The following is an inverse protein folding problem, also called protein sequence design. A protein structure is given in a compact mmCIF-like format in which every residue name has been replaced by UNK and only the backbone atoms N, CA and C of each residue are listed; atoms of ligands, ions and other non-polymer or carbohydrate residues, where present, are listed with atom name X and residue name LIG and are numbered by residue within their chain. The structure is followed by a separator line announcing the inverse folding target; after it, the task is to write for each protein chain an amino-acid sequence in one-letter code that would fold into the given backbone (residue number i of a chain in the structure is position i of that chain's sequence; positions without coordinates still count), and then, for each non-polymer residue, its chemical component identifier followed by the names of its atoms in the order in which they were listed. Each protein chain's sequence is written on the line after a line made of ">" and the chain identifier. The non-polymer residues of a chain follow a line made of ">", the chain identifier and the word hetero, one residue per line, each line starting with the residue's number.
data_IF_492494213294
#
_entry.id   IF_492494213294
#
_cell.length_a   1.000
_cell.length_b   1.000
_cell.length_c   1.000
_cell.angle_alpha   90.00
_cell.angle_beta   90.00
_cell.angle_gamma   90.00
#
_symmetry.space_group_name_H-M   'P 1'
#
loop_
_entity.id
_entity.type
_entity.pdbx_description
1 polymer ?
#
# COMPACT_ATOMS: atom_id res chain seq x y z
N UNK A 1 11.29 -20.15 -32.68
CA UNK A 1 10.95 -20.66 -31.61
C UNK A 1 9.40 -20.59 -30.79
N UNK A 2 8.73 -21.37 -30.43
CA UNK A 2 7.39 -21.58 -29.99
C UNK A 2 7.00 -21.65 -28.82
N UNK A 3 5.83 -20.78 -28.14
CA UNK A 3 5.26 -20.17 -27.19
C UNK A 3 4.00 -20.43 -27.00
N UNK A 4 3.77 -21.01 -25.86
CA UNK A 4 2.44 -21.32 -25.66
C UNK A 4 1.95 -20.37 -23.94
N UNK A 5 0.28 -20.25 -24.21
CA UNK A 5 -0.43 -19.05 -23.29
C UNK A 5 -1.06 -20.64 -22.30
N UNK A 6 -1.09 -20.51 -21.32
CA UNK A 6 -1.61 -21.67 -20.62
C UNK A 6 -2.30 -20.75 -19.04
N UNK A 7 -3.90 -20.77 -19.35
CA UNK A 7 -4.38 -20.06 -18.67
C UNK A 7 -4.94 -21.12 -16.99
N UNK A 8 -4.94 -20.31 -15.92
CA UNK A 8 -4.98 -21.01 -14.54
C UNK A 8 -5.26 -20.11 -13.41
N UNK A 9 -6.21 -20.31 -12.50
CA UNK A 9 -6.89 -19.80 -11.25
C UNK A 9 -5.79 -20.28 -10.05
N UNK A 10 -4.54 -21.64 -10.54
CA UNK A 10 -3.68 -21.08 -9.24
C UNK A 10 -2.28 -20.84 -9.12
N UNK A 11 -1.92 -19.95 -7.98
CA UNK A 11 -1.37 -18.83 -7.74
C UNK A 11 0.05 -19.36 -7.20
N UNK A 12 1.01 -19.82 -7.56
CA UNK A 12 2.14 -20.66 -7.17
C UNK A 12 3.42 -19.07 -7.24
N UNK A 13 3.81 -19.41 -5.51
CA UNK A 13 5.15 -18.32 -6.01
C UNK A 13 6.55 -18.24 -6.73
N UNK A 14 6.61 -19.38 -7.04
CA UNK A 14 7.17 -19.55 -8.16
C UNK A 14 7.26 -19.69 -9.48
N UNK A 15 5.80 -19.19 -10.09
CA UNK A 15 5.50 -18.76 -11.31
C UNK A 15 5.44 -17.49 -11.37
N UNK A 16 5.11 -16.72 -10.02
CA UNK A 16 5.22 -15.20 -10.13
C UNK A 16 6.43 -14.78 -10.21
N UNK A 17 7.35 -15.22 -9.20
CA UNK A 17 8.96 -15.37 -9.28
C UNK A 17 9.24 -15.47 -10.69
N UNK A 18 9.01 -15.84 -11.51
CA UNK A 18 9.42 -16.76 -12.88
C UNK A 18 8.62 -15.37 -13.64
N UNK A 19 7.25 -15.00 -13.56
CA UNK A 19 6.86 -14.15 -14.30
C UNK A 19 7.58 -12.39 -13.95
N UNK A 20 7.86 -12.27 -12.72
CA UNK A 20 8.23 -10.83 -12.62
C UNK A 20 9.59 -10.93 -12.68
N UNK A 21 10.31 -12.07 -12.44
CA UNK A 21 11.94 -11.37 -12.91
C UNK A 21 12.37 -10.53 -14.38
N UNK A 22 11.76 -11.25 -15.33
CA UNK A 22 12.07 -10.02 -16.48
C UNK A 22 11.74 -8.65 -16.82
N UNK A 23 10.53 -8.23 -15.87
CA UNK A 23 10.40 -7.26 -15.61
C UNK A 23 10.88 -6.27 -14.85
N UNK A 24 11.79 -6.96 -13.58
CA UNK A 24 12.83 -6.44 -12.42
C UNK A 24 13.98 -5.93 -13.63
N UNK A 25 14.68 -6.52 -14.07
CA UNK A 25 15.44 -6.84 -14.91
C UNK A 25 15.13 -6.10 -16.13
N UNK A 26 14.80 -5.62 -16.52
CA UNK A 26 13.86 -4.18 -17.73
C UNK A 26 13.80 -3.07 -16.63
N UNK A 27 12.98 -2.90 -16.03
CA UNK A 27 13.03 -1.50 -14.52
C UNK A 27 14.41 -1.30 -14.55
N UNK A 28 15.49 -2.02 -13.65
CA UNK A 28 16.41 -1.80 -13.21
C UNK A 28 17.40 -1.09 -14.94
N UNK A 29 17.19 -1.95 -15.26
CA UNK A 29 17.86 -1.62 -16.83
C UNK A 29 17.64 0.33 -17.38
N UNK A 30 16.57 0.20 -16.64
CA UNK A 30 15.78 1.94 -17.41
C UNK A 30 16.31 2.57 -16.17
N UNK A 31 15.81 2.35 -14.65
CA UNK A 31 15.59 3.75 -13.90
C UNK A 31 16.52 3.34 -13.07
N UNK A 32 17.14 1.62 -12.50
CA UNK A 32 17.76 1.06 -11.34
C UNK A 32 17.19 0.91 -10.59
N UNK A 33 17.45 0.34 -9.64
CA UNK A 33 16.92 -0.50 -8.79
C UNK A 33 15.89 0.44 -8.47
N UNK A 34 14.55 -0.73 -8.07
CA UNK A 34 13.42 -0.11 -7.45
C UNK A 34 13.57 0.23 -5.95
N UNK A 35 14.33 -0.49 -5.17
CA UNK A 35 14.43 -0.31 -3.74
C UNK A 35 13.36 -0.83 -2.93
N UNK A 36 12.53 -2.03 -3.30
CA UNK A 36 11.40 -2.37 -2.64
C UNK A 36 11.87 -2.90 -1.43
N UNK A 37 11.13 -2.03 0.12
CA UNK A 37 10.87 -2.27 0.97
C UNK A 37 9.97 -2.81 2.14
N UNK A 38 9.62 -3.61 2.92
CA UNK A 38 8.41 -3.56 3.66
C UNK A 38 8.42 -2.54 4.70
N UNK A 39 7.12 -2.31 4.72
CA UNK A 39 7.18 -1.21 5.82
C UNK A 39 5.56 -2.17 6.53
N UNK A 40 5.76 -2.32 8.21
CA UNK A 40 4.88 -2.69 8.29
C UNK A 40 4.70 -2.17 10.15
N UNK A 41 3.44 -1.94 10.29
CA UNK A 41 2.80 -1.82 11.69
C UNK A 41 2.31 -2.80 12.40
N UNK A 42 2.68 -3.52 13.56
CA UNK A 42 1.36 -4.29 14.10
C UNK A 42 0.91 -3.79 15.50
N UNK A 43 -0.04 -3.64 15.45
CA UNK A 43 -1.32 -3.37 16.73
C UNK A 43 -1.10 -4.45 17.51
N UNK A 44 -0.54 -4.91 18.72
CA UNK A 44 -0.33 -5.99 19.81
C UNK A 44 -1.15 -5.87 20.98
N UNK A 45 -1.85 -6.69 21.28
CA UNK A 45 -2.75 -6.52 22.66
C UNK A 45 -1.65 -6.91 23.12
N UNK A 46 -1.95 -7.31 24.97
CA UNK A 46 -1.19 -7.41 26.38
C UNK A 46 -0.82 -8.86 26.04
N UNK A 47 -1.56 -9.89 25.35
CA UNK A 47 -0.52 -11.01 25.11
C UNK A 47 0.57 -11.07 23.79
N UNK A 48 0.22 -9.93 23.36
CA UNK A 48 1.60 -9.91 22.19
C UNK A 48 0.74 -10.36 21.05
N UNK A 49 0.14 -10.51 20.66
CA UNK A 49 -1.41 -10.86 19.67
C UNK A 49 -1.74 -9.76 18.84
N UNK A 50 -1.52 -10.18 17.26
CA UNK A 50 -1.60 -8.85 16.18
C UNK A 50 -3.14 -8.80 16.18
N UNK A 51 -3.48 -7.57 16.59
CA UNK A 51 -5.09 -7.54 16.51
C UNK A 51 -5.45 -6.40 15.38
N UNK A 52 -4.35 -6.33 14.60
CA UNK A 52 -4.42 -4.73 13.35
C UNK A 52 -2.94 -4.40 13.35
N UNK A 53 -3.00 -3.08 12.34
CA UNK A 53 -2.02 -2.81 12.13
C UNK A 53 -2.27 -2.14 10.62
N UNK A 54 -0.72 -1.53 10.16
CA UNK A 54 -0.68 -1.38 8.77
C UNK A 54 0.40 -2.07 7.98
N UNK A 55 0.23 -2.07 6.93
CA UNK A 55 0.81 -3.27 6.14
C UNK A 55 1.27 -2.42 4.74
N UNK A 56 2.28 -1.98 4.01
CA UNK A 56 2.74 -1.29 3.09
C UNK A 56 4.05 -1.73 2.48
N UNK A 57 5.06 -1.01 2.17
CA UNK A 57 6.33 -1.01 1.28
C UNK A 57 6.73 0.63 1.03
N UNK A 58 7.68 0.56 0.56
CA UNK A 58 8.61 1.75 -0.01
C UNK A 58 8.82 1.33 -1.47
N UNK A 59 9.15 2.20 -2.42
CA UNK A 59 9.78 1.57 -3.33
C UNK A 59 8.82 2.56 -4.47
N UNK A 60 10.39 2.93 -5.23
CA UNK A 60 10.60 4.06 -6.21
C UNK A 60 10.29 5.70 -5.65
N UNK A 61 10.89 5.47 -4.69
CA UNK A 61 10.91 7.08 -3.42
C UNK A 61 8.92 7.34 -3.57
N UNK A 62 8.25 6.06 -2.89
CA UNK A 62 6.75 6.16 -2.80
C UNK A 62 6.45 5.28 -1.70
N UNK A 63 5.52 5.93 -0.44
CA UNK A 63 5.21 4.17 0.52
C UNK A 63 3.63 4.44 -0.27
N UNK A 64 3.58 2.66 -0.14
CA UNK A 64 2.37 2.51 -0.32
C UNK A 64 1.68 1.50 0.63
N UNK A 65 0.63 2.21 1.31
CA UNK A 65 -0.29 1.69 2.53
C UNK A 65 -1.53 0.56 1.88
N UNK A 66 -1.06 -0.71 1.76
CA UNK A 66 -2.10 -1.46 1.47
C UNK A 66 -3.35 -1.72 2.27
N UNK A 67 -2.52 -2.20 3.15
CA UNK A 67 -3.86 -3.06 4.72
C UNK A 67 -3.76 -1.87 5.55
N UNK A 68 -4.90 -1.75 6.20
CA UNK A 68 -4.82 -0.70 7.22
C UNK A 68 -5.75 -0.78 8.33
N UNK A 69 -6.23 -1.44 9.31
CA UNK A 69 -6.47 -1.95 10.54
C UNK A 69 -6.55 -1.40 12.07
N UNK A 70 -7.44 -1.25 12.80
CA UNK A 70 -7.69 -1.04 13.63
C UNK A 70 -8.55 -1.88 14.91
N UNK A 71 -8.27 -2.67 15.44
CA UNK A 71 -9.77 -3.25 16.86
C UNK A 71 -10.75 -2.21 17.06
N UNK A 72 -11.88 -3.09 16.54
CA UNK A 72 -13.37 -2.13 16.44
C UNK A 72 -13.30 -1.93 18.05
N UNK A 73 -12.88 -2.38 18.88
CA UNK A 73 -12.84 -1.97 20.58
C UNK A 73 -12.11 -0.66 20.72
N UNK A 74 -10.66 -0.11 19.51
CA UNK A 74 -10.16 0.92 19.95
C UNK A 74 -10.48 1.88 19.25
N UNK A 75 -11.66 1.89 18.98
CA UNK A 75 -12.18 3.11 18.19
C UNK A 75 -12.14 4.61 18.98
N UNK A 76 -11.78 5.85 18.31
CA UNK A 76 -11.36 6.66 19.37
C UNK A 76 -10.29 7.19 19.46
N UNK A 77 -8.83 6.13 19.53
CA UNK A 77 -7.86 6.05 20.62
C UNK A 77 -6.90 6.74 19.22
N UNK A 78 -7.68 7.05 18.24
CA UNK A 78 -6.18 7.18 17.14
C UNK A 78 -5.77 6.64 16.74
N UNK A 79 -5.65 5.77 16.61
CA UNK A 79 -4.34 4.51 16.27
C UNK A 79 -4.34 4.67 14.80
N UNK A 80 -5.24 4.93 14.28
CA UNK A 80 -5.33 4.57 12.05
C UNK A 80 -4.27 5.99 12.21
N UNK A 81 -4.54 7.45 12.74
CA UNK A 81 -3.79 8.20 12.36
C UNK A 81 -2.24 8.64 12.93
N UNK A 82 -2.34 7.51 14.00
CA UNK A 82 -1.05 7.18 14.52
C UNK A 82 0.17 6.47 13.71
N UNK A 83 -0.88 5.58 13.31
CA UNK A 83 -0.40 4.21 12.29
C UNK A 83 0.73 4.99 11.10
N UNK A 84 -0.52 5.88 10.30
CA UNK A 84 -0.23 6.55 9.24
C UNK A 84 0.61 7.62 9.50
N UNK A 85 1.12 8.32 10.59
CA UNK A 85 2.32 9.41 11.00
C UNK A 85 3.75 8.40 10.80
N UNK A 86 3.59 7.55 11.95
CA UNK A 86 4.24 6.82 11.85
C UNK A 86 5.33 5.90 10.66
N UNK A 87 4.19 5.74 9.60
CA UNK A 87 4.29 5.16 8.45
C UNK A 87 5.03 6.58 7.30
N UNK A 88 4.46 7.84 7.62
CA UNK A 88 4.80 8.46 7.18
C UNK A 88 6.49 9.03 7.26
N UNK A 89 6.62 9.20 8.33
CA UNK A 89 8.11 9.82 9.19
C UNK A 89 8.85 8.65 8.67
N UNK A 90 8.56 7.40 8.84
CA UNK A 90 9.57 6.30 8.23
C UNK A 90 10.18 6.15 6.61
N UNK A 91 8.91 6.71 5.76
CA UNK A 91 9.07 6.70 4.12
C UNK A 91 9.80 8.03 3.87
N UNK A 92 9.96 9.13 4.77
CA UNK A 92 10.82 10.16 4.85
C UNK A 92 12.04 9.94 5.22
N UNK A 93 12.13 9.19 6.00
CA UNK A 93 13.54 8.94 6.45
C UNK A 93 14.16 7.95 5.35
N UNK A 94 13.14 7.22 4.95
CA UNK A 94 14.17 6.38 3.15
C UNK A 94 14.09 6.78 2.31
N UNK A 95 13.75 8.63 2.40
CA UNK A 95 13.84 9.18 1.17
C UNK A 95 12.80 9.32 0.52
N UNK A 96 11.57 8.80 0.96
CA UNK A 96 10.39 8.91 0.09
C UNK A 96 9.92 10.30 -0.43
N UNK A 97 9.32 10.62 -1.38
CA UNK A 97 8.85 11.83 -2.05
C UNK A 97 7.40 12.14 -1.86
N UNK A 98 6.39 10.42 -1.66
CA UNK A 98 5.30 10.76 -0.86
C UNK A 98 4.88 9.20 -0.88
N UNK A 99 3.27 9.40 -0.72
CA UNK A 99 2.96 8.36 -0.82
C UNK A 99 1.06 8.31 -1.12
N UNK A 100 0.95 6.84 -1.58
CA UNK A 100 -0.23 6.76 -2.01
C UNK A 100 -0.87 5.44 -1.26
N UNK A 101 -2.49 5.67 -0.92
CA UNK A 101 -3.22 4.79 -0.78
C UNK A 101 -4.87 4.33 -1.91
N UNK A 102 -5.26 3.58 -1.54
CA UNK A 102 -6.79 3.41 -2.03
C UNK A 102 -7.56 2.57 -0.76
N UNK A 103 -8.78 2.94 -0.76
CA UNK A 103 -9.90 2.26 -0.09
C UNK A 103 -11.31 2.73 -1.19
N UNK A 104 -11.76 1.55 -0.46
CA UNK A 104 -13.01 1.55 -1.12
C UNK A 104 -14.24 2.42 -0.28
N UNK A 105 -15.28 2.91 -1.38
CA UNK A 105 -16.37 4.29 -1.20
C UNK A 105 -16.94 4.02 0.27
N UNK A 106 -17.00 2.89 0.61
CA UNK A 106 -17.80 2.46 1.95
C UNK A 106 -16.96 2.06 3.27
N UNK A 107 -15.72 2.21 2.99
CA UNK A 107 -14.26 2.04 4.18
C UNK A 107 -14.37 3.79 4.45
N UNK A 108 -13.20 3.91 4.82
CA UNK A 108 -13.40 5.58 5.49
C UNK A 108 -12.18 6.55 4.33
N UNK A 109 -13.02 6.96 3.34
CA UNK A 109 -12.27 8.06 2.16
C UNK A 109 -11.79 9.48 2.90
N UNK A 110 -13.08 9.72 4.14
CA UNK A 110 -12.92 11.13 4.31
C UNK A 110 -11.42 11.21 5.40
N UNK A 111 -11.51 10.09 6.16
CA UNK A 111 -10.02 9.79 7.06
C UNK A 111 -8.86 9.90 6.44
N UNK A 112 -8.72 9.42 4.88
CA UNK A 112 -7.16 9.98 4.30
C UNK A 112 -7.63 11.32 4.08
N UNK A 113 -8.66 11.81 3.74
CA UNK A 113 -8.82 13.37 3.39
C UNK A 113 -8.46 14.00 4.58
N UNK A 114 -8.57 13.24 5.86
CA UNK A 114 -8.11 14.05 7.10
C UNK A 114 -6.68 14.42 7.18
N UNK A 115 -6.13 13.35 6.45
CA UNK A 115 -4.76 13.43 6.58
C UNK A 115 -4.11 14.09 5.95
N UNK A 116 -4.57 15.04 4.37
CA UNK A 116 -4.24 15.51 3.59
C UNK A 116 -3.61 14.88 2.81
N UNK A 117 -4.53 13.66 2.31
CA UNK A 117 -4.40 13.48 1.06
C UNK A 117 -5.41 13.63 0.47
N UNK A 118 -5.13 13.49 -0.94
CA UNK A 118 -5.76 14.16 -2.26
C UNK A 118 -6.42 12.79 -3.22
N UNK A 119 -8.01 13.09 -3.44
CA UNK A 119 -7.83 12.03 -4.80
C UNK A 119 -7.44 12.17 -5.83
N UNK A 120 -7.01 11.22 -6.41
CA UNK A 120 -6.74 11.45 -7.91
C UNK A 120 -6.92 10.17 -9.05
N UNK A 121 -8.33 9.18 -8.31
CA UNK A 121 -8.68 8.41 -9.33
C UNK A 121 -9.72 8.07 -8.66
N UNK A 122 -10.79 7.37 -9.53
CA UNK A 122 -11.78 6.25 -8.86
C UNK A 122 -12.11 4.84 -9.80
N UNK A 123 -11.92 4.50 -9.32
CA UNK A 123 -12.27 2.54 -9.97
C UNK A 123 -13.70 2.46 -9.39
N UNK A 124 -14.98 2.91 -10.77
CA UNK A 124 -16.74 2.52 -10.64
C UNK A 124 -16.67 1.25 -10.54
N UNK A 125 -17.94 1.00 -9.60
CA UNK A 125 -18.02 -0.38 -9.60
C UNK A 125 -17.24 -1.59 -9.19
N UNK A 126 -16.47 -1.17 -8.24
CA UNK A 126 -16.01 -1.93 -7.50
C UNK A 126 -16.28 -2.05 -6.16
N UNK A 127 -16.56 -2.78 -5.45
CA UNK A 127 -17.89 -3.46 -5.93
C UNK A 127 -18.95 -2.67 -6.57
N UNK A 128 -19.30 -3.73 -7.32
CA UNK A 128 -21.09 -2.54 -8.05
C UNK A 128 -21.57 -1.92 -7.08
N UNK A 129 -21.94 -0.70 -7.33
CA UNK A 129 -22.84 0.09 -6.81
C UNK A 129 -21.81 1.20 -5.95
N UNK A 130 -20.29 0.15 -5.74
CA UNK A 130 -19.40 1.19 -4.78
C UNK A 130 -18.41 1.73 -5.97
N UNK A 131 -17.03 2.68 -5.40
CA UNK A 131 -16.32 2.45 -5.62
C UNK A 131 -15.28 1.84 -5.24
N UNK A 132 -13.64 1.87 -5.68
CA UNK A 132 -12.36 2.22 -5.24
C UNK A 132 -11.77 3.75 -5.29
N UNK A 133 -11.34 4.10 -4.51
CA UNK A 133 -10.91 5.35 -4.62
C UNK A 133 -9.18 5.71 -4.72
N UNK A 134 -8.69 6.33 -5.08
CA UNK A 134 -6.90 6.32 -5.01
C UNK A 134 -6.80 7.81 -4.69
N UNK A 135 -6.24 7.92 -3.16
CA UNK A 135 -4.90 8.84 -2.52
C UNK A 135 -3.96 9.04 -2.64
N UNK A 136 -3.33 10.56 -2.87
CA UNK A 136 -1.57 10.21 -2.52
C UNK A 136 -1.54 11.79 -2.12
N UNK A 137 -0.51 11.64 -1.67
CA UNK A 137 0.26 13.04 -0.55
C UNK A 137 1.52 13.05 -0.64
N UNK A 138 1.82 14.22 -1.18
CA UNK A 138 3.57 14.85 -1.02
C UNK A 138 3.93 14.89 0.37
N UNK A 139 5.20 13.90 0.53
CA UNK A 139 5.89 13.74 1.86
C UNK A 139 6.99 15.02 1.73
N UNK A 140 7.48 15.16 0.89
CA UNK A 140 8.21 16.29 0.18
C UNK A 140 8.60 17.34 -0.73
N UNK A 141 8.68 18.84 -0.73
CA UNK A 141 8.16 19.60 -1.95
C UNK A 141 9.44 19.61 -2.49
N UNK A 142 9.18 20.09 -3.84
CA UNK A 142 10.06 19.68 -4.56
C UNK A 142 10.21 18.73 -5.76
#
# INVERSE_FOLDING_TARGET
>A
MQYQTVLSDVAEAETRAAIVAPLIAYNEGQIGPGDHRPLVIRIEDEAGQVVGGLWGYTRYGWLYTELLSAPTGARGLGLGRRMMEQAEAEARARGCIGAWVDTHSFQAPKFYESLGYQRFGELEDYPPGHSRIFYRKRLREG
#
